data_IF_444564027265
#
_entry.id   IF_444564027265
#
_cell.length_a   1.000
_cell.length_b   1.000
_cell.length_c   1.000
_cell.angle_alpha   90.00
_cell.angle_beta   90.00
_cell.angle_gamma   90.00
#
_symmetry.space_group_name_H-M   'P 1'
#
loop_
_entity.id
_entity.type
_entity.pdbx_description
1 polymer ?
#
# COMPACT_ATOMS: atom_id res chain seq x y z
N UNK A 1 -40.56 -5.06 28.36
CA UNK A 1 -39.34 -5.16 27.47
C UNK A 1 -38.43 -6.13 27.55
N UNK A 2 -39.00 -6.64 26.03
CA UNK A 2 -38.23 -8.19 25.52
C UNK A 2 -36.78 -8.09 25.34
N UNK A 3 -36.32 -8.60 25.92
CA UNK A 3 -34.81 -8.97 25.75
C UNK A 3 -34.79 -9.72 24.37
N UNK A 4 -34.50 -9.78 23.35
CA UNK A 4 -34.24 -10.58 22.20
C UNK A 4 -32.37 -10.75 22.76
N UNK A 5 -32.17 -12.20 22.57
CA UNK A 5 -31.20 -12.49 22.70
C UNK A 5 -30.22 -12.20 21.76
N UNK A 6 -28.95 -11.68 21.71
CA UNK A 6 -28.14 -11.13 20.58
C UNK A 6 -27.79 -12.35 19.94
N UNK A 7 -27.54 -12.33 18.95
CA UNK A 7 -26.41 -13.99 18.38
C UNK A 7 -25.27 -13.31 18.33
N UNK A 8 -24.81 -14.41 18.57
CA UNK A 8 -22.66 -14.38 18.84
C UNK A 8 -22.57 -13.79 17.61
N UNK A 9 -22.79 -13.89 16.30
CA UNK A 9 -22.26 -13.10 15.27
C UNK A 9 -22.84 -11.20 15.13
N UNK A 10 -23.82 -11.06 15.59
CA UNK A 10 -24.21 -9.53 15.87
C UNK A 10 -23.07 -9.10 16.76
N UNK A 11 -22.86 -10.01 18.27
CA UNK A 11 -22.16 -8.91 19.22
C UNK A 11 -20.64 -9.06 18.66
N UNK A 12 -20.00 -9.87 17.86
CA UNK A 12 -18.86 -9.77 17.27
C UNK A 12 -18.65 -9.12 16.36
N UNK A 13 -19.79 -8.85 15.37
CA UNK A 13 -19.92 -7.17 14.34
C UNK A 13 -19.53 -6.35 15.68
N UNK A 14 -20.28 -6.13 16.29
CA UNK A 14 -20.48 -4.95 17.33
C UNK A 14 -19.50 -4.48 17.64
N UNK A 15 -18.69 -5.33 17.81
CA UNK A 15 -17.45 -5.93 18.64
C UNK A 15 -16.39 -5.05 17.68
N UNK A 16 -16.45 -5.58 16.93
CA UNK A 16 -15.36 -4.96 15.42
C UNK A 16 -15.35 -3.92 15.01
N UNK A 17 -17.03 -3.56 14.91
CA UNK A 17 -17.18 -1.71 14.44
C UNK A 17 -16.96 -0.83 16.19
N UNK A 18 -16.77 -1.72 17.09
CA UNK A 18 -16.41 -0.37 17.98
C UNK A 18 -14.82 -0.30 18.69
N UNK A 19 -13.89 -1.84 18.04
CA UNK A 19 -12.55 -1.57 17.90
C UNK A 19 -12.03 -0.71 16.78
N UNK A 20 -12.90 -0.73 15.20
CA UNK A 20 -12.44 0.20 14.76
C UNK A 20 -12.61 1.57 14.93
N UNK A 21 -13.72 1.98 15.23
CA UNK A 21 -13.72 3.71 15.88
C UNK A 21 -12.81 3.64 17.14
N UNK A 22 -12.87 3.05 17.80
CA UNK A 22 -11.42 2.95 18.94
C UNK A 22 -10.33 3.60 18.13
N UNK A 23 -9.66 2.48 17.47
CA UNK A 23 -8.66 2.60 16.88
C UNK A 23 -8.46 4.12 15.95
N UNK A 24 -9.47 4.35 15.26
CA UNK A 24 -9.53 5.37 14.62
C UNK A 24 -9.35 6.69 15.53
N UNK A 25 -10.24 7.09 16.56
CA UNK A 25 -10.10 7.89 17.58
C UNK A 25 -8.73 7.79 18.14
N UNK A 26 -7.70 6.99 18.25
CA UNK A 26 -7.17 7.29 19.20
C UNK A 26 -5.98 7.22 18.23
N UNK A 27 -5.88 6.94 17.09
CA UNK A 27 -4.78 7.71 15.92
C UNK A 27 -4.85 9.37 15.87
N UNK A 28 -6.20 9.47 15.98
CA UNK A 28 -6.43 11.12 15.98
C UNK A 28 -6.55 12.05 16.99
N UNK A 29 -6.69 11.48 18.37
CA UNK A 29 -5.78 11.73 19.33
C UNK A 29 -4.21 12.36 19.85
N UNK A 30 -3.50 11.04 19.17
CA UNK A 30 -1.87 10.94 18.84
C UNK A 30 -1.92 11.99 17.96
N UNK A 31 -2.23 12.08 16.58
CA UNK A 31 -1.70 12.70 15.37
C UNK A 31 -2.51 14.04 15.18
N UNK A 32 -3.39 14.63 15.93
CA UNK A 32 -4.17 15.36 15.68
C UNK A 32 -5.61 15.20 14.71
N UNK A 33 -6.88 15.60 15.22
CA UNK A 33 -7.79 16.10 14.43
C UNK A 33 -7.69 16.52 13.62
N UNK A 34 -7.95 16.13 11.99
CA UNK A 34 -7.74 17.00 10.76
C UNK A 34 -9.11 18.06 11.15
N UNK A 35 -8.85 18.96 10.84
CA UNK A 35 -9.63 20.54 11.10
C UNK A 35 -10.15 20.47 9.59
N UNK A 36 -11.97 20.17 10.03
CA UNK A 36 -12.82 20.48 8.65
C UNK A 36 -12.51 21.89 8.00
N UNK A 37 -12.16 21.91 6.67
CA UNK A 37 -11.60 23.51 5.79
C UNK A 37 -10.42 23.68 5.99
N UNK A 38 -9.43 23.03 6.62
CA UNK A 38 -8.54 22.70 5.93
C UNK A 38 -7.38 22.32 5.39
N UNK A 39 -7.35 22.57 4.28
CA UNK A 39 -6.68 21.47 2.65
C UNK A 39 -5.44 21.74 2.67
N UNK A 40 -5.14 22.08 3.79
CA UNK A 40 -3.72 22.20 3.87
C UNK A 40 -2.81 20.33 4.51
N UNK A 41 -2.77 19.63 3.40
CA UNK A 41 -1.59 18.31 4.00
C UNK A 41 -1.09 18.54 4.96
N UNK A 42 -1.03 18.45 6.46
CA UNK A 42 0.27 18.54 7.15
C UNK A 42 1.17 17.23 6.71
N UNK A 43 2.36 18.06 6.25
CA UNK A 43 3.55 16.89 5.70
C UNK A 43 3.24 15.14 6.62
N UNK A 44 2.72 15.20 7.67
CA UNK A 44 2.10 13.98 8.19
C UNK A 44 1.29 13.45 7.13
N UNK A 45 -0.09 14.07 6.97
CA UNK A 45 -0.70 13.43 5.80
C UNK A 45 -0.10 12.43 4.58
N UNK A 46 0.99 13.45 4.27
CA UNK A 46 1.63 12.45 2.99
C UNK A 46 2.44 11.15 3.34
N UNK A 47 2.32 11.05 4.46
CA UNK A 47 3.13 9.77 4.63
C UNK A 47 2.23 8.65 4.99
N UNK A 48 0.98 9.04 6.15
CA UNK A 48 -0.36 8.47 6.38
C UNK A 48 -1.07 7.60 5.34
N UNK A 49 -0.83 8.07 4.31
CA UNK A 49 -1.77 7.70 2.75
C UNK A 49 -1.02 6.23 1.83
N UNK A 50 0.34 5.93 2.58
CA UNK A 50 1.08 5.52 2.01
C UNK A 50 0.75 4.06 2.57
N UNK A 51 0.67 3.23 2.05
CA UNK A 51 0.53 1.74 2.99
C UNK A 51 1.72 1.34 3.34
N UNK A 52 1.66 0.97 4.67
CA UNK A 52 2.53 0.78 5.72
C UNK A 52 3.90 0.02 5.05
N UNK A 53 4.62 0.65 4.91
CA UNK A 53 6.25 -0.25 4.26
C UNK A 53 7.23 0.26 3.39
N UNK A 54 6.64 1.32 2.76
CA UNK A 54 7.08 1.75 1.18
C UNK A 54 7.97 3.19 1.69
N UNK A 55 9.37 3.64 2.20
CA UNK A 55 9.89 4.42 2.40
C UNK A 55 10.35 5.01 0.68
N UNK A 56 9.98 6.30 0.58
CA UNK A 56 10.42 6.92 -1.26
C UNK A 56 12.17 6.46 -1.50
N UNK A 57 11.62 6.08 -2.49
CA UNK A 57 13.13 5.79 -2.73
C UNK A 57 14.54 6.67 -3.41
N UNK A 58 14.14 8.02 -2.95
CA UNK A 58 14.81 8.77 -3.08
C UNK A 58 16.33 9.27 -1.99
N UNK A 59 16.12 8.08 -1.12
CA UNK A 59 17.48 8.38 0.29
C UNK A 59 18.62 6.96 -0.12
N UNK A 60 18.18 6.56 -1.08
CA UNK A 60 19.43 5.85 -1.60
C UNK A 60 20.10 6.14 -2.73
N UNK A 61 20.92 7.32 -1.98
CA UNK A 61 22.49 7.95 -2.95
C UNK A 61 23.55 6.50 -3.50
N UNK A 62 24.03 7.31 -4.32
CA UNK A 62 24.96 6.69 -4.87
C UNK A 62 24.34 5.67 -6.30
N UNK A 63 24.58 6.55 -7.77
CA UNK A 63 24.04 5.92 -8.49
C UNK A 63 25.52 4.93 -9.19
N UNK A 64 25.62 3.56 -8.93
CA UNK A 64 26.59 2.59 -9.15
C UNK A 64 25.61 1.09 -9.35
N UNK A 65 24.71 1.16 -10.18
CA UNK A 65 23.91 0.21 -10.08
C UNK A 65 24.82 -0.53 -11.06
N UNK A 66 25.25 -1.46 -10.20
CA UNK A 66 26.26 -2.93 -10.96
C UNK A 66 25.34 -3.39 -12.17
N UNK A 67 26.10 -3.36 -13.24
CA UNK A 67 25.67 -3.61 -14.74
C UNK A 67 24.89 -4.88 -14.48
N UNK A 68 24.90 -6.16 -13.17
CA UNK A 68 24.11 -7.33 -13.10
C UNK A 68 23.02 -6.81 -13.03
N UNK A 69 22.73 -5.57 -12.58
CA UNK A 69 21.39 -5.39 -11.44
C UNK A 69 20.81 -4.35 -12.83
N UNK A 70 20.90 -4.26 -14.10
CA UNK A 70 19.99 -3.57 -14.99
C UNK A 70 19.11 -4.67 -15.27
N UNK A 71 17.83 -3.91 -16.34
CA UNK A 71 17.12 -5.09 -16.92
C UNK A 71 18.34 -5.64 -18.12
N UNK A 72 17.50 -6.69 -18.11
CA UNK A 72 18.29 -7.87 -19.19
C UNK A 72 17.21 -6.96 -20.74
N UNK A 73 16.36 -6.09 -20.50
CA UNK A 73 15.43 -5.75 -21.79
C UNK A 73 15.96 -4.71 -22.56
N UNK A 74 16.59 -4.87 -23.69
CA UNK A 74 17.25 -3.85 -24.59
C UNK A 74 16.85 -2.72 -24.76
N UNK A 75 18.07 -1.52 -24.35
CA UNK A 75 17.67 -0.07 -24.24
C UNK A 75 17.35 0.06 -22.82
N UNK A 76 17.58 -0.81 -22.14
CA UNK A 76 16.67 -0.78 -20.43
C UNK A 76 17.77 -0.32 -19.33
N UNK A 77 17.72 0.93 -19.39
CA UNK A 77 18.80 1.72 -17.68
C UNK A 77 18.44 1.47 -16.67
N UNK A 78 17.22 1.04 -16.08
CA UNK A 78 16.86 0.69 -15.01
C UNK A 78 17.00 -0.39 -13.99
N UNK A 79 17.19 -0.24 -13.14
CA UNK A 79 17.66 -1.50 -11.79
C UNK A 79 16.40 -2.69 -12.29
N UNK A 80 17.32 -3.66 -12.39
CA UNK A 80 16.18 -4.58 -12.28
C UNK A 80 15.84 -4.96 -10.39
N UNK A 81 14.28 -5.06 -10.58
CA UNK A 81 13.90 -6.17 -9.17
C UNK A 81 13.25 -7.53 -9.24
N UNK A 82 13.05 -8.07 -10.32
CA UNK A 82 12.89 -9.48 -10.00
C UNK A 82 13.26 -10.10 -11.41
N UNK A 83 13.53 -11.32 -11.49
CA UNK A 83 13.64 -12.26 -13.13
C UNK A 83 14.36 -11.90 -14.31
N UNK A 84 15.43 -10.63 -13.84
CA UNK A 84 16.08 -9.91 -14.79
C UNK A 84 15.78 -8.49 -15.26
N UNK A 85 14.44 -8.26 -15.04
CA UNK A 85 13.48 -7.84 -15.10
C UNK A 85 13.37 -6.43 -14.41
N UNK A 86 12.79 -5.09 -14.89
CA UNK A 86 13.00 -3.96 -14.18
C UNK A 86 11.72 -4.30 -13.70
N UNK A 87 10.86 -3.25 -12.70
CA UNK A 87 9.60 -2.95 -12.47
C UNK A 87 8.30 -2.90 -13.62
N UNK A 88 8.68 -2.64 -14.65
CA UNK A 88 7.64 -1.95 -15.78
C UNK A 88 7.45 -3.47 -16.15
N UNK A 89 8.61 -3.87 -16.98
CA UNK A 89 8.90 -4.89 -18.19
C UNK A 89 8.49 -5.85 -17.27
N UNK A 90 8.41 -6.65 -15.79
CA UNK A 90 7.88 -7.78 -15.56
C UNK A 90 6.42 -7.08 -15.37
N UNK A 91 6.26 -6.03 -15.23
CA UNK A 91 4.42 -6.13 -14.97
C UNK A 91 3.93 -6.30 -16.56
N UNK A 92 4.40 -5.61 -17.43
CA UNK A 92 4.11 -5.97 -18.68
C UNK A 92 4.47 -7.08 -19.29
N UNK A 93 5.73 -8.40 -19.00
CA UNK A 93 5.15 -9.65 -19.54
C UNK A 93 4.13 -10.00 -18.02
N UNK A 94 4.42 -10.07 -17.02
CA UNK A 94 3.15 -10.65 -16.09
C UNK A 94 1.38 -10.76 -16.68
N UNK A 95 1.50 -9.52 -17.21
CA UNK A 95 0.12 -9.18 -17.86
C UNK A 95 0.22 -9.73 -19.26
N UNK A 96 1.05 -10.25 -20.02
CA UNK A 96 1.44 -10.81 -21.28
C UNK A 96 0.91 -12.37 -21.37
N UNK A 97 1.50 -13.41 -20.46
CA UNK A 97 1.41 -14.37 -19.33
C UNK A 97 0.09 -14.57 -18.79
N UNK A 98 -0.63 -13.67 -18.58
CA UNK A 98 -2.34 -13.75 -18.25
C UNK A 98 -3.17 -13.89 -19.53
N UNK A 99 -3.02 -12.90 -20.17
CA UNK A 99 -3.84 -12.81 -21.70
C UNK A 99 -2.98 -14.33 -22.32
N UNK A 100 -1.98 -14.80 -22.55
CA UNK A 100 -1.73 -15.91 -23.00
C UNK A 100 -2.24 -17.21 -22.40
N UNK A 101 -2.70 -17.17 -21.52
CA UNK A 101 -3.31 -18.67 -20.56
C UNK A 101 -4.60 -18.27 -20.91
N UNK A 102 -5.52 -17.94 -21.83
CA UNK A 102 -6.68 -17.50 -21.62
C UNK A 102 -7.28 -17.91 -22.81
N UNK A 103 -6.32 -18.24 -23.77
CA UNK A 103 -6.36 -18.49 -24.93
C UNK A 103 -5.81 -20.09 -25.50
N UNK A 104 -5.67 -20.79 -24.90
CA UNK A 104 -5.52 -22.19 -24.38
C UNK A 104 -6.57 -22.74 -23.74
#
# INVERSE_FOLDING_TARGET
>A
MSSVPLTPAMVNWAEALGDAIGRGMLRALNDGMPRLGSAAPSTAALTAGRRRGRPPKVMAGASLVSLDRRCTMDGCTREQRSKGLCSAHYQAERRRQISSSKSA
#
